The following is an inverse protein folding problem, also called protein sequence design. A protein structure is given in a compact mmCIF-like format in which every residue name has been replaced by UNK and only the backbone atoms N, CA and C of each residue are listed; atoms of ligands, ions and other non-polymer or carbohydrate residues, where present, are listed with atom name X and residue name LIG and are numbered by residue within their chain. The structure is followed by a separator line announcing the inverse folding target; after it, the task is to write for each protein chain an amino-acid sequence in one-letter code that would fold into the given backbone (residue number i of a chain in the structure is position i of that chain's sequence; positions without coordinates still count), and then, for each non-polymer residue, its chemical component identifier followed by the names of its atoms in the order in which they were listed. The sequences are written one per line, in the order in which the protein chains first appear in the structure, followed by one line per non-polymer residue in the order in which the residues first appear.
data_IF_529250851482
#
_entry.id   IF_529250851482
#
_cell.length_a   1.000
_cell.length_b   1.000
_cell.length_c   1.000
_cell.angle_alpha   90.00
_cell.angle_beta   90.00
_cell.angle_gamma   90.00
#
_symmetry.space_group_name_H-M   'P 1'
#
loop_
_entity.id
_entity.type
_entity.pdbx_description
1 polymer ?
#
# COMPACT_ATOMS: atom_id res chain seq x y z
N UNK A 1 -6.34 -6.34 -12.77
CA UNK A 1 -6.33 -4.75 -12.68
C UNK A 1 -4.97 -5.02 -14.05
N UNK A 2 -5.12 -3.81 -14.61
CA UNK A 2 -4.10 -3.38 -15.66
C UNK A 2 -2.75 -2.66 -14.95
N UNK A 3 -2.22 -2.73 -16.05
CA UNK A 3 -0.47 -2.32 -15.46
C UNK A 3 -1.01 -1.07 -14.65
N UNK A 4 -1.58 -0.08 -15.06
CA UNK A 4 -2.15 1.03 -14.09
C UNK A 4 -2.27 0.90 -12.54
N UNK A 5 -3.70 -0.03 -12.60
CA UNK A 5 -3.85 -0.12 -11.01
C UNK A 5 -2.81 -0.72 -10.30
N UNK A 6 -1.84 -1.94 -10.94
CA UNK A 6 -0.58 -2.85 -10.32
C UNK A 6 0.26 -1.81 -9.83
N UNK A 7 0.37 -0.72 -10.89
CA UNK A 7 1.93 0.12 -10.10
C UNK A 7 1.44 0.77 -9.49
N UNK A 8 -0.06 1.60 -9.47
CA UNK A 8 -0.41 2.69 -8.49
C UNK A 8 -0.45 1.64 -7.17
N UNK A 9 -0.83 0.55 -6.99
CA UNK A 9 -1.26 -0.11 -5.88
C UNK A 9 0.37 -0.25 -4.86
N UNK A 10 1.26 -0.82 -6.09
CA UNK A 10 2.57 -0.88 -5.57
C UNK A 10 3.52 0.54 -4.75
N UNK A 11 2.98 1.70 -5.68
CA UNK A 11 3.58 2.67 -4.80
C UNK A 11 2.44 3.22 -3.85
N UNK A 12 1.49 3.06 -3.78
CA UNK A 12 0.83 3.67 -2.75
C UNK A 12 1.07 2.69 -1.62
N UNK A 13 1.43 1.47 -1.73
CA UNK A 13 1.61 0.66 -0.13
C UNK A 13 3.19 0.63 -0.19
N UNK A 14 3.91 1.45 -1.21
CA UNK A 14 5.48 1.22 -0.93
C UNK A 14 5.87 2.28 -0.12
N UNK A 15 4.98 3.34 -0.48
CA UNK A 15 5.31 4.44 0.28
C UNK A 15 4.96 4.76 1.71
N UNK A 16 3.31 4.12 1.90
CA UNK A 16 3.71 3.69 2.89
C UNK A 16 4.30 2.66 3.97
N UNK A 17 4.96 1.44 3.52
CA UNK A 17 5.68 0.78 3.82
C UNK A 17 7.34 1.46 4.47
N UNK A 18 7.36 2.19 3.31
CA UNK A 18 8.47 3.10 3.85
C UNK A 18 8.88 3.78 4.90
N UNK A 19 7.53 4.89 5.35
CA UNK A 19 7.50 5.53 6.96
C UNK A 19 7.23 4.65 7.84
N UNK A 20 6.29 3.98 7.88
CA UNK A 20 5.87 2.64 8.40
C UNK A 20 7.69 1.51 9.15
N UNK A 21 8.15 1.26 7.87
CA UNK A 21 9.97 0.83 8.60
C UNK A 21 10.84 1.82 8.72
N UNK A 22 11.08 2.55 8.38
CA UNK A 22 11.71 4.28 9.02
C UNK A 22 11.24 4.27 10.81
N UNK A 23 9.87 4.06 11.16
CA UNK A 23 9.59 4.40 12.49
C UNK A 23 10.13 2.88 13.32
N UNK A 24 9.67 1.84 12.71
CA UNK A 24 9.48 0.49 13.28
C UNK A 24 11.08 -0.12 13.22
N UNK A 25 12.01 0.75 12.97
CA UNK A 25 13.70 0.41 12.69
C UNK A 25 14.00 0.94 13.97
N UNK A 26 13.06 1.98 15.08
CA UNK A 26 13.60 2.23 16.24
C UNK A 26 12.75 1.91 16.90
N UNK A 27 12.20 0.48 17.21
CA UNK A 27 11.18 0.08 17.73
C UNK A 27 12.01 -0.95 18.92
N UNK A 28 11.31 -1.20 20.15
CA UNK A 28 12.34 -1.57 21.26
C UNK A 28 12.15 -3.11 21.33
N UNK A 29 11.45 -3.56 20.42
CA UNK A 29 11.35 -5.08 20.18
C UNK A 29 12.97 -5.62 18.99
N UNK A 30 13.92 -6.10 19.19
CA UNK A 30 14.81 -6.01 18.65
C UNK A 30 14.38 -7.03 17.53
N UNK A 31 13.79 -7.70 17.24
CA UNK A 31 12.96 -8.51 16.20
C UNK A 31 12.54 -7.87 15.05
N UNK A 32 11.66 -7.10 15.57
CA UNK A 32 10.75 -5.95 14.93
C UNK A 32 11.39 -5.23 14.11
N UNK A 33 12.61 -4.43 14.84
CA UNK A 33 14.05 -3.65 14.27
C UNK A 33 14.55 -3.99 13.16
N UNK A 34 15.27 -5.11 13.64
CA UNK A 34 15.72 -6.00 12.33
C UNK A 34 15.37 -6.51 11.45
N UNK A 35 13.92 -6.70 11.41
CA UNK A 35 13.23 -7.16 10.63
C UNK A 35 12.86 -5.74 9.41
N UNK A 36 12.35 -4.45 10.10
CA UNK A 36 11.95 -3.49 9.56
C UNK A 36 13.53 -2.75 8.47
N UNK A 37 14.64 -3.02 9.42
CA UNK A 37 16.04 -2.44 8.93
C UNK A 37 16.29 -3.30 7.58
N UNK A 38 16.07 -4.16 7.47
CA UNK A 38 16.44 -5.20 6.23
C UNK A 38 15.21 -4.43 5.50
N UNK A 39 13.95 -4.28 5.40
CA UNK A 39 12.71 -4.67 4.83
C UNK A 39 12.57 -3.18 4.16
N UNK A 40 13.16 -1.94 5.06
CA UNK A 40 13.46 -0.33 4.06
C UNK A 40 14.19 -0.55 3.25
N UNK A 41 15.14 -1.50 2.82
CA UNK A 41 16.50 -1.39 1.83
C UNK A 41 15.25 -1.85 0.41
N UNK A 42 14.84 -2.66 0.93
CA UNK A 42 14.22 -3.68 -0.90
C UNK A 42 12.86 -2.31 -0.69
N UNK A 43 12.05 -1.91 0.38
CA UNK A 43 10.78 -0.99 0.22
C UNK A 43 11.56 0.56 -0.58
N UNK A 44 12.43 0.54 -0.50
CA UNK A 44 13.42 1.83 -0.71
C UNK A 44 13.16 1.36 -2.50
N UNK A 45 13.47 0.42 -2.91
CA UNK A 45 13.98 0.12 -4.31
C UNK A 45 12.40 -0.39 -5.26
N UNK A 46 11.18 -1.01 -4.38
CA UNK A 46 9.65 -0.76 -4.62
C UNK A 46 9.37 0.69 -4.83
N UNK A 47 9.51 1.48 -3.85
CA UNK A 47 8.94 2.47 -4.02
C UNK A 47 9.54 3.42 -5.24
N UNK A 48 10.99 3.51 -5.59
CA UNK A 48 11.51 4.62 -6.43
C UNK A 48 11.46 4.08 -7.67
N UNK A 49 11.07 2.57 -7.96
CA UNK A 49 10.92 2.08 -9.36
C UNK A 49 9.33 2.29 -9.83
N UNK A 50 8.18 2.02 -8.50
CA UNK A 50 6.98 2.21 -8.84
C UNK A 50 6.53 4.01 -8.84
N UNK A 51 7.32 4.76 -7.98
CA UNK A 51 7.20 5.81 -8.40
C UNK A 51 7.88 6.90 -10.03
N UNK A 52 8.49 6.36 -10.23
CA UNK A 52 9.14 6.53 -11.41
C UNK A 52 7.53 6.36 -12.69
N UNK A 53 7.62 4.94 -12.89
CA UNK A 53 6.19 4.47 -13.22
C UNK A 53 4.89 5.31 -13.34
N UNK A 54 4.64 5.47 -12.28
CA UNK A 54 3.66 6.58 -11.90
C UNK A 54 3.63 7.41 -12.13
N UNK A 55 4.91 8.39 -12.95
CA UNK A 55 5.19 9.61 -13.35
C UNK A 55 5.32 9.84 -14.89
N UNK A 56 5.55 8.51 -15.16
CA UNK A 56 5.84 7.84 -17.19
C UNK A 56 4.11 7.56 -17.40
N UNK A 57 3.42 6.79 -16.71
CA UNK A 57 2.10 6.58 -17.30
C UNK A 57 0.95 8.01 -17.12
N UNK A 58 1.35 8.49 -16.09
CA UNK A 58 0.67 9.52 -15.82
C UNK A 58 0.96 10.72 -16.64
N UNK A 59 2.30 11.56 -17.22
CA UNK A 59 2.92 12.21 -17.68
C UNK A 59 2.91 12.00 -19.57
N UNK A 60 2.22 10.36 -19.75
CA UNK A 60 2.42 9.86 -20.55
C UNK A 60 1.62 9.87 -22.26
N UNK A 61 1.03 9.07 -22.22
CA UNK A 61 -0.16 9.33 -23.49
C UNK A 61 -1.32 9.18 -23.05
N UNK A 62 -2.14 10.09 -23.75
CA UNK A 62 -3.62 9.56 -23.36
C UNK A 62 -4.72 8.76 -22.89
N UNK A 63 -4.41 7.71 -23.93
CA UNK A 63 -4.77 6.35 -22.86
C UNK A 63 -3.80 6.21 -22.05
N UNK A 64 -2.37 6.51 -21.54
CA UNK A 64 -1.78 5.88 -20.23
C UNK A 64 -2.51 6.77 -18.89
N UNK A 65 -2.35 7.99 -19.66
CA UNK A 65 -2.86 8.79 -18.41
C UNK A 65 -4.52 8.61 -17.91
N UNK A 66 -5.18 8.96 -18.65
CA UNK A 66 -6.36 8.19 -18.45
C UNK A 66 -6.87 6.72 -17.25
N UNK A 67 -5.74 5.89 -17.38
CA UNK A 67 -5.69 4.92 -17.18
C UNK A 67 -5.40 4.40 -15.53
N UNK A 68 -4.55 5.16 -15.87
CA UNK A 68 -3.50 5.98 -14.35
C UNK A 68 -4.64 6.67 -13.42
N UNK A 69 -5.18 7.66 -14.37
CA UNK A 69 -6.16 8.35 -13.38
C UNK A 69 -7.32 7.04 -12.87
N UNK A 70 -8.34 6.80 -13.67
CA UNK A 70 -8.64 5.65 -13.15
C UNK A 70 -8.48 4.68 -12.25
N UNK A 71 -7.34 4.32 -12.15
CA UNK A 71 -6.19 3.31 -11.63
C UNK A 71 -5.81 4.41 -9.73
N UNK A 72 -6.33 5.53 -9.56
CA UNK A 72 -6.28 6.04 -8.59
C UNK A 72 -7.91 6.63 -7.89
N UNK A 73 -8.78 6.64 -8.76
CA UNK A 73 -10.22 6.75 -8.90
C UNK A 73 -10.75 5.32 -8.07
N UNK A 74 -10.19 4.42 -8.81
CA UNK A 74 -10.23 2.77 -7.54
C UNK A 74 -10.07 2.75 -6.49
N UNK A 75 -8.38 2.87 -6.49
CA UNK A 75 -7.79 2.54 -5.53
C UNK A 75 -7.55 2.97 -4.50
N UNK A 76 -7.78 4.86 -4.42
CA UNK A 76 -8.01 5.33 -3.08
C UNK A 76 -8.84 5.43 -2.10
N UNK A 77 -9.92 4.62 -2.46
CA UNK A 77 -10.81 4.33 -1.30
C UNK A 77 -10.23 3.08 -0.15
N UNK A 78 -9.43 2.56 -0.70
CA UNK A 78 -8.55 1.59 0.15
C UNK A 78 -7.17 2.05 0.82
N UNK A 79 -7.28 3.66 0.92
CA UNK A 79 -5.82 3.70 1.68
C UNK A 79 -6.14 4.07 2.84
N UNK A 80 -6.96 4.91 3.08
CA UNK A 80 -7.77 4.92 4.47
C UNK A 80 -7.42 3.71 5.67
N UNK A 81 -7.28 2.47 5.08
CA UNK A 81 -7.27 1.36 6.20
C UNK A 81 -5.67 1.65 6.97
N UNK A 82 -4.86 1.99 6.25
CA UNK A 82 -3.42 2.12 6.41
C UNK A 82 -2.70 2.80 7.32
N UNK A 83 -3.42 3.65 8.12
CA UNK A 83 -3.61 4.74 8.78
C UNK A 83 -4.40 4.24 10.00
N UNK A 84 -5.54 3.14 9.68
CA UNK A 84 -6.05 2.87 11.00
C UNK A 84 -5.55 1.81 11.94
N UNK A 85 -4.83 1.82 13.10
CA UNK A 85 -4.39 1.11 13.92
C UNK A 85 -5.73 0.10 14.51
N UNK A 86 -4.96 -1.59 14.23
CA UNK A 86 -6.11 -2.32 14.94
C UNK A 86 -5.60 -2.54 16.75
N UNK A 87 -6.67 -2.76 17.25
CA UNK A 87 -6.42 -3.07 18.73
C UNK A 87 -5.30 -3.65 19.11
N UNK A 88 -4.29 -4.88 18.54
CA UNK A 88 -3.32 -5.29 18.56
C UNK A 88 -2.25 -4.78 18.20
N UNK A 89 -2.26 -3.10 17.35
CA UNK A 89 -0.97 -2.63 17.13
C UNK A 89 -1.02 -1.17 18.35
N UNK A 90 -1.42 -1.62 19.34
CA UNK A 90 -1.74 -0.09 20.50
C UNK A 90 -0.25 -0.45 21.01
N UNK A 91 0.31 -1.47 21.48
CA UNK A 91 2.31 -1.54 21.86
C UNK A 91 3.29 -0.78 21.02
N UNK A 92 2.82 -0.59 19.47
CA UNK A 92 3.87 -0.19 18.55
C UNK A 92 4.09 1.02 18.62
N UNK A 93 2.92 2.06 19.33
CA UNK A 93 3.58 3.28 19.49
C UNK A 93 4.06 4.66 18.28
N UNK A 94 3.26 3.72 17.31
CA UNK A 94 3.37 4.97 16.12
C UNK A 94 2.12 5.99 15.78
N UNK A 95 2.68 6.91 15.69
CA UNK A 95 1.84 8.25 15.70
C UNK A 95 1.29 7.68 14.12
N UNK A 96 -0.07 7.03 13.99
CA UNK A 96 -0.26 6.81 12.37
C UNK A 96 -0.89 8.09 11.11
N UNK A 97 -0.92 9.05 12.58
CA UNK A 97 -1.67 10.42 12.13
C UNK A 97 -1.03 11.49 11.46
N UNK A 98 0.30 11.43 12.09
CA UNK A 98 1.93 12.12 11.57
C UNK A 98 1.88 11.36 10.19
N UNK A 99 1.81 10.07 10.37
CA UNK A 99 2.60 9.10 9.28
C UNK A 99 1.49 9.61 7.89
N UNK A 100 0.22 9.45 8.04
CA UNK A 100 -0.88 9.54 6.99
C UNK A 100 -0.43 11.43 6.31
N UNK A 101 -0.19 12.04 7.70
CA UNK A 101 -0.13 13.59 6.83
C UNK A 101 1.31 13.63 5.87
N UNK A 102 2.25 12.46 6.46
CA UNK A 102 3.92 13.17 5.65
C UNK A 102 3.62 11.73 4.14
N UNK A 103 2.93 10.94 4.25
CA UNK A 103 2.62 10.05 3.50
C UNK A 103 1.53 10.45 2.33
N UNK A 104 0.55 11.42 2.79
CA UNK A 104 -0.17 12.22 1.75
C UNK A 104 0.41 13.28 0.86
N UNK A 105 1.23 13.92 2.10
CA UNK A 105 2.29 15.12 1.10
C UNK A 105 3.29 14.38 0.20
N UNK A 106 4.44 13.34 0.30
CA UNK A 106 4.51 12.46 -0.68
C UNK A 106 4.10 12.41 -2.05
N UNK A 107 2.93 11.60 -1.19
CA UNK A 107 1.86 11.08 -2.63
C UNK A 107 1.48 11.90 -3.48
N UNK A 108 0.75 13.06 -3.01
CA UNK A 108 0.63 14.20 -3.22
C UNK A 108 1.55 15.02 -4.84
N UNK A 109 2.66 14.93 -3.99
CA UNK A 109 4.18 15.23 -4.82
C UNK A 109 3.87 14.67 -6.34
N UNK A 110 4.03 13.39 -5.97
CA UNK A 110 4.16 12.22 -7.25
C UNK A 110 3.30 12.29 -8.49
N UNK A 111 2.40 12.92 -7.51
CA UNK A 111 0.71 12.02 -8.17
C UNK A 111 0.27 13.85 -9.43
N UNK A 112 1.02 14.82 -8.56
CA UNK A 112 0.76 16.10 -9.35
C UNK A 112 2.05 15.99 -10.16
N UNK A 113 2.99 15.35 -10.11
CA UNK A 113 4.47 15.51 -11.06
C UNK A 113 4.03 14.89 -12.44
N UNK A 114 3.10 13.57 -12.27
CA UNK A 114 2.35 12.89 -12.89
C UNK A 114 1.21 13.03 -14.28
N UNK A 115 1.02 14.91 -13.57
CA UNK A 115 -0.09 15.37 -14.15
C UNK A 115 -1.34 14.91 -13.85
N UNK A 116 -1.45 13.99 -13.14
CA UNK A 116 -2.90 13.61 -12.35
C UNK A 116 -3.47 13.98 -11.19
N UNK A 117 -4.17 14.12 -10.90
CA UNK A 117 -5.54 14.47 -9.74
C UNK A 117 -5.77 13.47 -8.95
N UNK A 118 -5.40 13.97 -7.62
CA UNK A 118 -6.29 13.06 -6.25
C UNK A 118 -7.59 13.49 -5.89
N UNK A 119 -8.35 12.33 -5.66
CA UNK A 119 -10.02 12.56 -5.15
C UNK A 119 -9.87 14.03 -4.17
N UNK A 120 -10.99 15.16 -4.79
CA UNK A 120 -11.01 16.83 -4.52
C UNK A 120 -11.09 16.51 -2.58
N UNK A 121 -12.22 15.52 -2.08
CA UNK A 121 -12.61 15.40 -1.10
C UNK A 121 -11.84 14.33 -0.25
N UNK A 122 -11.08 14.17 0.64
CA UNK A 122 -10.83 12.80 1.48
C UNK A 122 -11.94 12.62 2.57
N UNK A 123 -12.83 13.55 3.24
CA UNK A 123 -13.67 13.02 3.51
C UNK A 123 -14.97 13.41 2.95
N UNK A 124 -15.12 12.74 1.56
CA UNK A 124 -16.40 12.81 1.09
C UNK A 124 -16.52 11.27 0.05
N UNK A 125 -15.23 10.72 0.06
CA UNK A 125 -14.32 9.69 -0.32
C UNK A 125 -14.91 8.77 0.54
N UNK A 126 -15.59 7.53 0.66
CA UNK A 126 -15.73 6.57 1.66
C UNK A 126 -14.64 5.88 1.41
N UNK A 127 -13.94 5.14 2.92
CA UNK A 127 -12.80 4.53 3.07
C UNK A 127 -13.26 3.21 3.36
N UNK A 128 -12.67 2.13 2.41
CA UNK A 128 -12.51 1.14 3.23
C UNK A 128 -11.89 0.54 4.21
N UNK A 129 -12.41 -0.54 4.86
CA UNK A 129 -12.22 -0.82 6.01
C UNK A 129 -12.42 -2.52 6.73
N UNK A 130 -11.68 -3.10 7.19
CA UNK A 130 -12.04 -4.26 8.10
C UNK A 130 -11.16 -5.34 7.54
N UNK A 131 -10.01 -5.34 6.78
CA UNK A 131 -8.92 -6.22 6.33
C UNK A 131 -7.86 -6.51 7.84
N UNK A 132 -7.95 -5.85 8.54
CA UNK A 132 -6.85 -6.06 9.72
C UNK A 132 -8.05 -7.18 10.73
N UNK A 133 -9.51 -7.03 10.46
CA UNK A 133 -10.16 -7.98 11.50
C UNK A 133 -11.37 -9.13 10.57
N UNK A 134 -10.16 -9.22 9.62
CA UNK A 134 -10.51 -10.89 9.00
C UNK A 134 -11.95 -10.20 7.88
N UNK A 135 -12.30 -9.16 7.89
CA UNK A 135 -13.52 -8.49 6.84
C UNK A 135 -12.76 -8.23 5.61
N UNK A 136 -12.80 -9.11 4.94
CA UNK A 136 -12.33 -8.83 3.40
C UNK A 136 -12.95 -8.55 2.46
N UNK A 137 -12.28 -8.27 1.00
CA UNK A 137 -13.12 -8.35 -0.44
C UNK A 137 -13.73 -9.59 -0.57
N UNK A 138 -14.14 -9.94 -1.86
CA UNK A 138 -15.05 -10.94 -2.34
C UNK A 138 -13.16 -11.87 -2.83
N UNK A 139 -12.03 -10.79 -3.46
CA UNK A 139 -10.73 -11.02 -3.63
C UNK A 139 -10.36 -12.46 -3.00
N UNK A 140 -10.22 -11.86 -1.57
CA UNK A 140 -8.79 -12.71 -1.03
C UNK A 140 -9.58 -13.91 -1.04
N UNK A 141 -10.63 -14.37 -1.03
CA UNK A 141 -11.10 -15.71 -1.08
C UNK A 141 -10.67 -16.84 -2.21
N UNK A 142 -10.82 -15.92 -3.48
CA UNK A 142 -9.69 -16.77 -4.67
C UNK A 142 -8.25 -16.67 -4.38
N UNK A 143 -7.67 -15.85 -4.04
CA UNK A 143 -6.38 -16.07 -3.76
C UNK A 143 -5.60 -16.94 -2.70
N UNK A 144 -6.89 -17.47 -2.00
CA UNK A 144 -5.92 -18.62 -0.45
C UNK A 144 -6.40 -19.41 -1.49
N UNK A 145 -7.93 -19.94 -1.99
CA UNK A 145 -7.96 -21.30 -2.93
C UNK A 145 -6.69 -21.62 -3.37
N UNK A 146 -6.17 -20.62 -4.10
CA UNK A 146 -5.03 -20.80 -4.96
C UNK A 146 -3.99 -21.14 -4.14
N UNK A 147 -3.29 -20.19 -3.49
CA UNK A 147 -2.34 -20.07 -2.62
C UNK A 147 -1.89 -21.41 -1.62
N UNK A 148 -2.99 -22.06 -0.96
CA UNK A 148 -3.21 -23.05 0.23
C UNK A 148 -3.71 -24.31 -0.39
N UNK A 149 -3.87 -24.73 -2.33
CA UNK A 149 -4.25 -25.88 -2.76
C UNK A 149 -3.23 -26.84 -2.19
N UNK A 150 -1.62 -26.73 -2.61
CA UNK A 150 -1.08 -27.74 -2.78
C UNK A 150 -0.80 -28.07 -1.15
N UNK A 151 -0.91 -27.53 -0.17
CA UNK A 151 -1.04 -27.75 1.30
C UNK A 151 -2.31 -28.00 1.58
N UNK A 152 -3.53 -27.86 0.77
CA UNK A 152 -4.47 -28.04 1.40
C UNK A 152 -4.83 -29.97 1.14
N UNK A 153 -4.00 -30.04 -0.38
CA UNK A 153 -4.15 -31.33 -1.20
C UNK A 153 -3.36 -32.65 -0.30
N UNK A 154 -2.10 -31.69 0.18
CA UNK A 154 -1.28 -33.01 1.06
C UNK A 154 -0.54 -32.15 1.80
N UNK A 155 -1.38 -32.45 2.73
CA UNK A 155 -1.27 -32.48 4.44
C UNK A 155 -0.06 -32.86 5.17
N UNK A 156 0.81 -31.86 5.99
CA UNK A 156 1.79 -32.51 6.37
C UNK A 156 3.11 -33.26 5.25
N UNK A 157 3.33 -32.75 4.36
CA UNK A 157 4.64 -32.56 3.20
C UNK A 157 5.78 -31.70 3.71
N UNK A 158 6.54 -31.78 3.41
CA UNK A 158 7.73 -31.35 3.56
C UNK A 158 8.29 -30.51 2.35
N UNK A 159 8.39 -29.24 2.16
CA UNK A 159 8.80 -28.54 1.24
C UNK A 159 9.85 -27.45 1.49
#
# INVERSE_FOLDING_TARGET
GDWGQTILRQFLYSRFQYYLYEKLQEHPDTQIAAIAAKSIKETTYHLRWSSEWVIRLGDGTAESHERMQNAIDNLWPYTGEMFLPADFEADVKIDFSGLKNKWLDAVTSIVKQATLSLPENENKVYMHTGGKEGRHTEHLGYILTELQYMQMAFPGANW
#
